data_IF_618914446301
#
_entry.id   IF_618914446301
#
_cell.length_a   1.000
_cell.length_b   1.000
_cell.length_c   1.000
_cell.angle_alpha   90.00
_cell.angle_beta   90.00
_cell.angle_gamma   90.00
#
_symmetry.space_group_name_H-M   'P 1'
#
loop_
_entity.id
_entity.type
_entity.pdbx_description
1 polymer ?
#
# COMPACT_ATOMS: atom_id res chain seq x y z
N UNK A 1 12.30 40.47 -8.01
CA UNK A 1 11.08 39.94 -8.78
C UNK A 1 11.26 39.69 -9.72
N UNK A 2 11.64 38.60 -10.45
CA UNK A 2 11.59 37.74 -11.72
C UNK A 2 10.17 37.37 -12.19
N UNK A 3 9.99 37.69 -13.39
CA UNK A 3 8.68 37.03 -13.80
C UNK A 3 8.57 36.13 -14.48
N UNK A 4 8.05 35.06 -14.34
CA UNK A 4 8.33 33.64 -14.78
C UNK A 4 7.18 33.43 -16.11
N UNK A 5 8.34 33.28 -17.57
CA UNK A 5 7.34 33.37 -18.22
C UNK A 5 7.59 32.22 -18.35
N UNK A 6 6.14 31.51 -19.12
CA UNK A 6 5.95 30.11 -19.53
C UNK A 6 5.53 30.83 -20.83
N UNK A 7 5.88 29.77 -21.65
CA UNK A 7 6.07 29.83 -23.38
C UNK A 7 5.36 28.81 -23.33
N UNK A 8 3.87 29.44 -23.78
CA UNK A 8 2.76 28.47 -24.29
C UNK A 8 3.07 28.25 -25.71
N UNK A 9 3.55 27.26 -26.73
CA UNK A 9 3.40 26.55 -27.37
C UNK A 9 2.52 25.75 -27.71
N UNK A 10 1.55 26.21 -28.81
CA UNK A 10 0.06 25.61 -29.32
C UNK A 10 0.86 24.13 -30.30
N UNK A 11 0.83 23.15 -30.45
CA UNK A 11 0.93 22.32 -31.01
C UNK A 11 1.78 21.06 -30.77
N UNK A 12 1.18 20.51 -29.17
CA UNK A 12 1.80 19.41 -28.79
C UNK A 12 1.38 18.32 -28.09
N UNK A 13 -0.19 17.94 -28.43
CA UNK A 13 -0.80 17.17 -28.10
C UNK A 13 -0.66 15.79 -27.70
N UNK A 14 0.80 15.35 -28.78
CA UNK A 14 1.35 13.78 -28.35
C UNK A 14 2.35 13.99 -27.77
N UNK A 15 3.25 14.96 -27.52
CA UNK A 15 4.39 14.93 -26.80
C UNK A 15 3.79 14.88 -25.09
N UNK A 16 2.90 15.42 -24.58
CA UNK A 16 2.41 15.02 -22.92
C UNK A 16 1.97 13.64 -22.77
N UNK A 17 1.54 12.64 -23.81
CA UNK A 17 1.60 11.62 -23.61
C UNK A 17 2.68 10.56 -23.22
N UNK A 18 3.39 11.15 -23.87
CA UNK A 18 4.76 10.05 -23.05
C UNK A 18 5.56 10.73 -21.56
N UNK A 19 4.93 11.87 -20.82
CA UNK A 19 5.95 12.11 -19.97
C UNK A 19 4.83 12.14 -18.30
N UNK A 20 3.80 11.73 -18.52
CA UNK A 20 3.48 11.20 -17.08
C UNK A 20 3.43 10.09 -16.97
N UNK A 21 3.84 9.12 -15.72
CA UNK A 21 2.67 7.98 -15.02
C UNK A 21 1.36 8.35 -14.98
N UNK A 22 0.34 7.40 -15.16
CA UNK A 22 -0.93 7.42 -14.69
C UNK A 22 -0.71 7.27 -13.08
N UNK A 23 -1.34 7.71 -11.92
CA UNK A 23 -1.32 7.52 -11.09
C UNK A 23 -3.25 7.14 -11.25
N UNK A 24 -4.24 7.84 -11.08
CA UNK A 24 -5.51 7.53 -10.78
C UNK A 24 -6.00 8.39 -12.49
N UNK A 25 -7.31 7.96 -12.25
CA UNK A 25 -8.04 8.92 -13.82
C UNK A 25 -7.98 10.16 -13.43
N UNK A 26 -6.91 10.92 -14.77
CA UNK A 26 -7.29 11.90 -15.03
C UNK A 26 -5.91 12.96 -13.51
N UNK A 27 -4.66 12.22 -12.90
CA UNK A 27 -3.56 12.36 -12.71
C UNK A 27 -2.81 11.68 -12.72
N UNK A 28 -1.16 12.53 -13.02
CA UNK A 28 -0.45 11.60 -13.12
C UNK A 28 0.91 12.11 -12.52
N UNK A 29 1.89 11.39 -12.44
CA UNK A 29 3.17 11.57 -11.59
C UNK A 29 3.84 11.91 -12.53
N UNK A 30 4.59 13.22 -12.79
CA UNK A 30 5.14 13.70 -13.72
C UNK A 30 6.79 14.14 -12.94
N UNK A 31 8.35 13.66 -13.87
CA UNK A 31 8.99 13.81 -13.39
C UNK A 31 9.70 15.72 -13.43
N UNK A 32 10.12 16.03 -12.85
CA UNK A 32 11.11 17.37 -12.08
C UNK A 32 11.90 17.56 -11.63
N UNK A 33 13.05 18.09 -12.22
CA UNK A 33 14.04 18.20 -11.65
C UNK A 33 14.40 17.07 -10.50
N UNK A 34 14.88 16.06 -11.31
CA UNK A 34 14.89 14.33 -10.65
C UNK A 34 14.01 14.01 -9.81
N UNK A 35 12.64 14.66 -9.05
CA UNK A 35 12.06 14.25 -8.32
C UNK A 35 10.51 14.63 -8.98
N UNK A 36 9.67 13.83 -8.36
CA UNK A 36 8.71 13.98 -8.72
C UNK A 36 7.20 14.52 -8.25
N UNK A 37 6.64 15.34 -9.35
CA UNK A 37 5.01 15.77 -8.52
C UNK A 37 3.80 15.21 -9.27
N UNK A 38 2.45 15.30 -8.69
CA UNK A 38 1.22 15.12 -9.19
C UNK A 38 1.08 16.22 -10.26
N UNK A 39 0.31 16.35 -11.18
CA UNK A 39 -0.46 16.64 -12.03
C UNK A 39 -1.87 16.09 -12.42
N UNK A 40 -2.82 17.39 -12.91
CA UNK A 40 -3.85 17.02 -13.31
C UNK A 40 -3.80 16.54 -14.81
N UNK A 41 -4.74 16.51 -15.74
CA UNK A 41 -5.05 16.05 -17.38
C UNK A 41 -4.45 18.04 -17.89
N UNK A 42 -4.02 18.59 -17.73
CA UNK A 42 -3.47 19.42 -18.17
C UNK A 42 -2.90 20.24 -17.43
N UNK A 43 -1.63 19.34 -16.66
CA UNK A 43 -0.07 19.35 -16.10
C UNK A 43 0.01 20.51 -14.85
N UNK A 44 -1.16 21.20 -13.95
CA UNK A 44 -1.27 21.81 -12.91
C UNK A 44 -0.36 20.99 -12.35
N UNK A 45 0.27 21.45 -11.49
CA UNK A 45 0.93 21.03 -10.16
C UNK A 45 0.02 20.72 -9.14
N UNK A 46 -0.30 19.95 -8.42
CA UNK A 46 -1.19 19.53 -7.75
C UNK A 46 -0.53 19.77 -5.96
N UNK A 47 0.43 18.70 -6.39
CA UNK A 47 1.25 18.13 -5.04
C UNK A 47 2.40 19.76 -4.19
N UNK A 48 2.26 20.19 -2.82
CA UNK A 48 2.68 20.67 -2.72
C UNK A 48 4.20 20.76 -2.10
N UNK A 49 4.84 19.85 -2.89
CA UNK A 49 6.16 19.69 -2.85
C UNK A 49 6.68 18.22 -3.45
N UNK A 50 7.80 18.29 -4.11
CA UNK A 50 8.62 16.81 -4.91
C UNK A 50 8.90 16.01 -3.79
N UNK A 51 8.62 14.73 -4.31
CA UNK A 51 8.63 13.74 -3.77
C UNK A 51 10.33 12.56 -4.48
N UNK A 52 10.92 12.17 -3.67
CA UNK A 52 11.98 11.05 -4.44
C UNK A 52 11.18 9.86 -5.03
N UNK A 53 10.21 9.69 -4.82
CA UNK A 53 8.74 8.57 -5.53
C UNK A 53 7.75 8.95 -4.97
N UNK A 54 7.03 8.39 -6.25
CA UNK A 54 5.39 8.70 -5.88
C UNK A 54 4.79 7.02 -6.12
N UNK A 55 3.86 6.15 -5.33
CA UNK A 55 2.80 5.33 -5.94
C UNK A 55 1.58 5.03 -5.35
N UNK A 56 0.50 4.40 -6.26
CA UNK A 56 -0.72 4.70 -5.87
C UNK A 56 -0.69 4.01 -4.57
N UNK A 57 -2.20 4.44 -3.54
CA UNK A 57 -2.05 3.89 -2.18
C UNK A 57 -3.29 3.36 -2.41
N UNK A 58 -4.82 3.69 -2.80
CA UNK A 58 -5.96 3.97 -2.99
C UNK A 58 -6.90 5.04 -3.27
N UNK A 59 -8.05 4.58 -4.27
CA UNK A 59 -8.58 6.10 -4.44
C UNK A 59 -7.77 6.76 -4.44
N UNK A 60 -8.07 8.20 -3.99
CA UNK A 60 -7.26 9.20 -4.24
C UNK A 60 -6.31 9.68 -3.32
N UNK A 61 -4.92 8.72 -2.88
CA UNK A 61 -4.10 8.72 -1.70
C UNK A 61 -2.85 7.99 -2.49
N UNK A 62 -1.75 8.22 -1.96
CA UNK A 62 -0.19 7.90 -2.57
C UNK A 62 0.44 7.79 -1.40
N UNK A 63 1.40 6.70 -1.69
CA UNK A 63 2.80 6.90 -0.78
C UNK A 63 3.58 8.14 -1.67
N UNK A 64 3.98 8.77 -0.68
CA UNK A 64 5.69 9.57 -1.30
C UNK A 64 6.43 9.20 -0.37
N UNK A 65 7.56 9.17 -1.29
CA UNK A 65 8.77 8.76 -0.44
C UNK A 65 9.53 10.31 -0.50
N UNK A 66 10.17 10.70 1.00
CA UNK A 66 11.63 11.79 1.06
C UNK A 66 11.85 11.42 1.89
N UNK A 67 13.21 11.85 1.94
CA UNK A 67 14.03 11.65 2.66
C UNK A 67 14.37 9.51 3.07
N UNK A 68 14.46 8.87 2.06
CA UNK A 68 14.44 7.47 2.31
C UNK A 68 13.01 6.63 2.67
N UNK A 69 12.30 7.86 3.08
CA UNK A 69 11.35 6.70 3.88
C UNK A 69 9.53 7.12 3.25
N UNK A 70 8.73 6.72 3.10
CA UNK A 70 7.34 6.96 2.57
C UNK A 70 6.13 7.49 3.96
N UNK A 71 5.49 8.18 3.38
CA UNK A 71 4.30 8.46 4.35
C UNK A 71 3.15 8.30 3.25
N UNK A 72 2.31 7.77 3.64
CA UNK A 72 0.51 8.42 3.13
C UNK A 72 0.21 9.41 3.12
N UNK A 73 -0.23 10.23 1.68
CA UNK A 73 -0.72 11.56 1.60
C UNK A 73 -2.09 11.42 1.15
N UNK A 74 -3.23 12.32 1.16
CA UNK A 74 -4.32 12.67 0.47
C UNK A 74 -3.36 13.31 -0.69
N UNK A 75 -4.45 13.76 -1.65
CA UNK A 75 -4.54 14.36 -2.72
C UNK A 75 -4.12 15.86 -2.28
N UNK A 76 -4.54 16.30 -1.41
CA UNK A 76 -4.26 17.73 -0.57
C UNK A 76 -2.65 17.78 0.19
N UNK A 77 -2.14 16.96 -0.15
CA UNK A 77 -0.97 16.84 0.29
C UNK A 77 -0.52 16.68 1.96
N UNK A 78 -1.63 16.20 2.48
CA UNK A 78 -1.91 15.82 3.89
C UNK A 78 -1.79 14.57 4.49
N UNK A 79 -0.99 14.25 5.32
CA UNK A 79 -0.80 12.80 5.89
C UNK A 79 -1.39 12.16 6.49
N UNK A 80 -1.42 10.93 5.86
CA UNK A 80 -2.59 9.92 6.65
C UNK A 80 -1.67 9.03 7.42
N UNK A 81 -2.03 9.15 8.43
CA UNK A 81 -1.08 8.66 10.03
C UNK A 81 0.03 9.23 9.99
N UNK A 82 0.56 8.53 11.29
CA UNK A 82 2.13 9.27 12.03
C UNK A 82 3.14 9.08 11.53
N UNK A 83 2.81 7.69 11.27
CA UNK A 83 4.08 6.70 10.60
C UNK A 83 4.62 7.25 9.62
N UNK A 84 6.25 6.78 9.24
CA UNK A 84 7.09 7.05 8.08
C UNK A 84 8.10 5.73 7.75
N UNK A 85 7.71 5.03 7.02
CA UNK A 85 8.09 3.54 6.82
C UNK A 85 9.53 3.66 5.71
N UNK A 86 10.30 3.30 5.91
CA UNK A 86 11.53 2.33 4.90
C UNK A 86 10.59 1.45 3.47
N UNK A 87 10.07 0.65 4.18
CA UNK A 87 9.40 0.01 3.13
C UNK A 87 7.55 -0.24 3.05
N UNK A 88 7.02 0.18 1.53
CA UNK A 88 5.57 -0.23 2.24
C UNK A 88 5.50 -0.85 0.48
N UNK A 89 4.62 -1.37 0.76
CA UNK A 89 3.78 -2.26 -0.65
C UNK A 89 2.06 -1.70 -0.82
N UNK A 90 1.83 -1.95 -2.01
CA UNK A 90 0.37 -1.70 -2.45
C UNK A 90 -0.82 -2.52 -1.39
N UNK A 91 -1.93 -1.42 -1.96
CA UNK A 91 -2.86 -1.83 -0.40
C UNK A 91 -3.61 -2.99 -1.45
N UNK A 92 -3.71 -4.26 -0.58
CA UNK A 92 -4.81 -5.19 -1.13
C UNK A 92 -6.16 -4.83 -0.28
N UNK A 93 -7.35 -4.92 -0.81
CA UNK A 93 -8.04 -3.98 -0.19
C UNK A 93 -8.05 -2.96 0.45
N UNK A 94 -7.86 -3.13 1.85
CA UNK A 94 -7.84 -2.43 3.36
C UNK A 94 -6.79 -2.62 3.80
N UNK A 95 -5.62 -3.02 3.26
CA UNK A 95 -4.25 -3.59 3.88
C UNK A 95 -3.20 -3.03 3.31
N UNK A 96 -1.96 -2.93 3.70
CA UNK A 96 -0.78 -2.31 3.16
C UNK A 96 0.26 -3.47 3.78
N UNK A 97 0.84 -4.13 3.53
CA UNK A 97 2.60 -4.55 4.31
C UNK A 97 3.16 -3.26 4.05
N UNK A 98 3.97 -2.86 5.16
CA UNK A 98 4.46 -2.06 5.94
C UNK A 98 6.05 -2.54 6.57
N UNK A 99 7.23 -1.57 6.66
CA UNK A 99 8.39 -2.00 7.99
C UNK A 99 8.66 -0.49 7.81
N UNK A 100 8.81 0.25 9.09
CA UNK A 100 9.35 1.15 9.78
C UNK A 100 11.14 1.11 9.53
N UNK A 101 11.83 0.15 9.58
CA UNK A 101 12.69 -0.43 9.76
C UNK A 101 13.42 -0.90 8.36
N UNK A 102 13.07 -1.49 7.48
CA UNK A 102 12.74 -2.33 6.77
C UNK A 102 13.79 -3.48 7.32
N UNK A 103 13.36 -3.99 8.23
CA UNK A 103 13.80 -5.56 8.24
C UNK A 103 12.44 -6.35 8.72
N UNK A 104 11.44 -5.41 9.54
CA UNK A 104 10.65 -6.26 10.43
C UNK A 104 9.01 -5.65 9.42
N UNK A 105 8.48 -6.79 9.36
CA UNK A 105 7.24 -6.47 8.11
C UNK A 105 5.93 -6.70 8.90
N UNK A 106 5.10 -5.31 8.83
CA UNK A 106 3.63 -5.76 9.81
C UNK A 106 2.52 -5.11 8.46
N UNK A 107 1.64 -5.20 8.75
CA UNK A 107 0.43 -4.36 8.01
C UNK A 107 -0.27 -3.04 8.82
N UNK A 108 -0.46 -2.15 7.73
CA UNK A 108 -1.23 -1.10 7.59
C UNK A 108 -2.35 -0.98 7.50
N UNK A 109 -3.82 -0.74 7.98
CA UNK A 109 -5.28 -0.07 7.08
C UNK A 109 -5.10 0.90 6.29
N UNK A 110 -5.82 1.53 5.99
CA UNK A 110 -6.11 2.96 5.13
C UNK A 110 -6.16 4.05 5.50
N UNK A 111 -6.17 4.25 7.17
CA UNK A 111 -5.64 5.36 7.83
C UNK A 111 -4.66 5.76 8.46
N UNK A 112 -3.46 4.54 7.96
CA UNK A 112 -2.18 4.67 7.96
C UNK A 112 -1.75 3.88 9.18
N UNK A 113 -2.69 3.27 10.25
CA UNK A 113 -2.10 3.07 11.38
C UNK A 113 -1.88 1.19 11.35
N UNK A 114 -0.81 1.02 12.18
CA UNK A 114 -0.64 -0.72 12.39
C UNK A 114 -2.00 -1.40 12.69
N UNK A 115 -2.36 -2.59 12.09
CA UNK A 115 -3.36 -3.28 12.18
C UNK A 115 -2.92 -4.71 12.94
N UNK A 116 -1.77 -5.01 12.40
CA UNK A 116 -0.59 -6.19 12.59
C UNK A 116 0.74 -5.35 13.06
N UNK A 117 1.01 -5.40 14.12
CA UNK A 117 2.67 -4.81 14.22
C UNK A 117 3.78 -4.95 13.37
N UNK A 118 4.75 -4.05 13.25
CA UNK A 118 5.67 -4.71 12.03
C UNK A 118 6.70 -5.44 13.55
N UNK A 119 6.65 -6.61 13.61
CA UNK A 119 7.56 -8.19 13.77
C UNK A 119 7.80 -9.06 12.68
N UNK A 120 7.15 -9.32 11.95
CA UNK A 120 7.43 -10.67 11.18
C UNK A 120 8.45 -10.70 10.22
N UNK A 121 9.23 -11.40 9.88
CA UNK A 121 10.20 -11.14 8.68
C UNK A 121 9.27 -10.82 7.05
N UNK A 122 8.41 -11.54 6.46
CA UNK A 122 7.63 -10.76 5.56
C UNK A 122 6.36 -11.26 6.03
N UNK A 123 5.62 -10.95 5.27
CA UNK A 123 3.92 -11.26 5.26
C UNK A 123 2.95 -10.84 3.89
N UNK A 124 1.97 -11.34 3.82
CA UNK A 124 0.89 -11.05 2.57
C UNK A 124 -0.55 -11.44 2.75
N UNK A 125 -1.30 -10.28 2.16
CA UNK A 125 -2.66 -9.77 2.39
C UNK A 125 -3.51 -11.42 2.07
N UNK A 126 -4.45 -12.08 2.47
CA UNK A 126 -4.84 -13.23 1.96
C UNK A 126 -6.54 -13.15 1.68
N UNK A 127 -7.06 -11.72 1.77
CA UNK A 127 -8.11 -11.33 1.89
C UNK A 127 -9.09 -11.93 3.22
N UNK A 128 -10.03 -11.65 3.50
CA UNK A 128 -11.10 -12.09 4.49
C UNK A 128 -10.36 -11.57 5.72
N UNK A 129 -9.64 -10.38 6.20
CA UNK A 129 -9.06 -10.22 7.24
C UNK A 129 -8.34 -11.42 7.91
N UNK A 130 -7.59 -12.18 7.08
CA UNK A 130 -6.27 -13.39 6.92
C UNK A 130 -4.69 -12.47 6.79
N UNK A 131 -3.78 -12.76 7.45
CA UNK A 131 -2.60 -12.52 7.43
C UNK A 131 -1.40 -13.25 6.98
N UNK A 132 -1.18 -14.40 5.93
CA UNK A 132 -0.03 -14.75 6.20
C UNK A 132 1.31 -13.86 6.35
N UNK A 133 2.30 -14.42 7.83
CA UNK A 133 3.07 -14.22 8.04
C UNK A 133 3.91 -15.06 8.36
N UNK A 134 5.96 -14.60 8.42
CA UNK A 134 6.60 -15.25 8.52
C UNK A 134 7.75 -15.00 9.83
N UNK A 135 8.43 -16.03 9.94
CA UNK A 135 9.61 -15.68 10.94
C UNK A 135 10.87 -16.69 10.72
N UNK A 136 11.81 -16.44 9.70
CA UNK A 136 12.55 -17.15 9.11
C UNK A 136 12.14 -18.12 8.26
N UNK A 137 12.45 -19.33 8.57
CA UNK A 137 11.66 -20.16 6.97
C UNK A 137 10.58 -21.06 8.01
N UNK A 138 9.80 -20.39 8.43
CA UNK A 138 8.44 -20.90 9.13
C UNK A 138 7.39 -19.97 8.59
N UNK A 139 6.44 -20.64 8.32
CA UNK A 139 4.55 -19.75 8.00
C UNK A 139 4.02 -19.89 8.90
N UNK A 140 2.98 -18.99 9.50
CA UNK A 140 1.78 -19.56 9.88
C UNK A 140 0.36 -18.21 9.19
N UNK A 141 -0.69 -18.51 9.74
CA UNK A 141 -1.42 -17.59 9.37
C UNK A 141 -2.52 -17.07 10.58
N UNK A 142 -2.85 -15.69 10.53
CA UNK A 142 -3.75 -15.15 11.56
C UNK A 142 -4.69 -14.57 11.12
N UNK A 143 -5.47 -14.06 11.70
CA UNK A 143 -6.62 -13.31 11.65
C UNK A 143 -6.01 -11.74 12.42
N UNK A 144 -6.65 -10.48 12.05
CA UNK A 144 -6.68 -9.36 12.11
C UNK A 144 -6.40 -9.16 14.19
N UNK A 145 -6.57 -9.81 14.91
CA UNK A 145 -5.94 -9.82 15.96
C UNK A 145 -5.25 -11.04 16.35
N UNK A 146 -4.28 -11.22 15.87
CA UNK A 146 -3.00 -11.99 15.43
C UNK A 146 -3.37 -13.26 16.75
N UNK A 147 -4.75 -13.75 16.18
CA UNK A 147 -5.14 -15.14 16.70
C UNK A 147 -4.84 -16.03 15.01
N UNK A 148 -4.17 -16.90 15.68
CA UNK A 148 -3.47 -18.23 14.56
C UNK A 148 -4.59 -18.94 14.08
N UNK A 149 -4.74 -18.84 13.06
CA UNK A 149 -5.59 -19.51 11.89
C UNK A 149 -4.91 -20.82 11.51
N UNK A 150 -3.61 -20.98 11.28
CA UNK A 150 -2.75 -22.28 11.27
C UNK A 150 -1.13 -21.51 11.62
N UNK A 151 -0.99 -22.28 13.11
CA UNK A 151 0.25 -22.27 13.25
C UNK A 151 1.61 -21.92 12.76
N UNK A 152 2.79 -21.63 12.76
CA UNK A 152 4.03 -21.47 12.19
C UNK A 152 4.49 -23.04 12.01
N UNK A 153 4.66 -23.30 10.69
CA UNK A 153 5.13 -24.73 10.31
C UNK A 153 6.50 -24.37 9.41
N UNK A 154 7.65 -25.24 9.26
CA UNK A 154 9.10 -25.11 8.71
C UNK A 154 8.30 -25.76 6.98
N UNK A 155 9.14 -24.69 5.86
CA UNK A 155 8.87 -25.31 4.73
C UNK A 155 7.58 -24.51 3.66
N UNK A 156 7.29 -24.55 3.08
CA UNK A 156 6.39 -23.83 1.91
C UNK A 156 5.11 -23.28 2.86
N UNK A 157 4.86 -21.98 2.46
CA UNK A 157 3.85 -21.30 2.78
C UNK A 157 2.48 -22.16 2.54
N UNK A 158 1.40 -21.79 3.33
CA UNK A 158 0.18 -22.65 3.52
C UNK A 158 -0.60 -22.29 2.25
N UNK A 159 -0.93 -23.18 1.15
CA UNK A 159 -1.84 -23.04 -0.46
C UNK A 159 -3.02 -22.57 0.44
N UNK A 160 -3.93 -21.54 -0.31
CA UNK A 160 -5.12 -20.84 -0.54
C UNK A 160 -5.60 -22.29 -0.10
N UNK A 161 -6.17 -23.25 -0.48
CA UNK A 161 -6.82 -24.42 -0.37
C UNK A 161 -6.50 -24.97 1.25
N UNK A 162 -5.77 -24.94 1.49
CA UNK A 162 -5.18 -25.10 2.70
C UNK A 162 -6.15 -24.44 4.53
N UNK A 163 -5.78 -23.04 3.78
CA UNK A 163 -6.26 -21.72 4.54
C UNK A 163 -7.31 -22.05 4.28
N UNK A 164 -8.85 -21.91 3.47
CA UNK A 164 -9.74 -22.34 3.03
C UNK A 164 -10.38 -23.29 4.20
N UNK A 165 -9.67 -24.39 4.02
CA UNK A 165 -10.36 -25.64 4.70
C UNK A 165 -10.15 -25.30 6.57
N UNK A 166 -8.94 -25.02 6.36
CA UNK A 166 -8.72 -24.53 8.33
C UNK A 166 -9.94 -23.56 8.91
N UNK A 167 -10.20 -22.36 7.54
CA UNK A 167 -11.18 -21.48 8.20
C UNK A 167 -12.28 -22.15 8.28
N UNK A 168 -12.90 -23.21 7.22
CA UNK A 168 -14.33 -23.79 6.94
C UNK A 168 -14.50 -25.00 8.75
N UNK A 169 -13.40 -25.43 9.00
CA UNK A 169 -13.38 -26.15 10.33
C UNK A 169 -13.54 -25.75 11.44
N UNK A 170 -13.45 -24.75 11.69
CA UNK A 170 -13.04 -23.59 12.52
C UNK A 170 -14.54 -22.71 12.24
N UNK A 171 -15.93 -22.94 11.49
CA UNK A 171 -16.47 -22.68 11.38
C UNK A 171 -17.16 -23.62 11.49
N UNK A 172 -17.99 -23.04 12.94
CA UNK A 172 -19.08 -24.27 13.57
C UNK A 172 -19.85 -24.64 12.33
N UNK A 173 -20.27 -25.93 11.89
CA UNK A 173 -20.95 -26.30 11.09
C UNK A 173 -22.62 -25.47 11.00
N UNK A 174 -23.08 -25.41 10.04
CA UNK A 174 -24.57 -24.99 9.72
C UNK A 174 -25.89 -25.63 10.48
N UNK A 175 -25.30 -26.59 10.64
CA UNK A 175 -25.91 -27.72 11.43
C UNK A 175 -26.42 -27.39 12.68
N UNK A 176 -25.08 -26.92 13.71
CA UNK A 176 -25.16 -26.53 15.09
C UNK A 176 -25.99 -24.91 15.51
N UNK A 177 -26.13 -24.78 14.17
CA UNK A 177 -26.71 -23.33 14.62
C UNK A 177 -28.13 -23.36 14.10
N UNK A 178 -28.45 -24.38 13.37
CA UNK A 178 -29.85 -24.76 12.96
C UNK A 178 -30.86 -25.78 14.15
N UNK A 179 -30.26 -26.05 15.05
CA UNK A 179 -30.97 -27.12 15.81
C UNK A 179 -31.73 -28.11 15.16
N UNK A 180 -31.43 -28.87 14.13
CA UNK A 180 -31.66 -29.72 13.38
C UNK A 180 -31.03 -31.23 14.09
#
# INVERSE_FOLDING_TARGET
MEDFKIEVFRDEEIYYRKLGKLLYHGFFIVEKDKKFVITDEFFNVITKGMFDEIKPAFRNHFWGRLNEHWRLYNMENHTVGHYAFKFVDTFILDFANVSIDGTAFGFCNRKGNFVIEAQYGAGAYLGMNYFLISKGNEFAVIDKNENFIIPFSCGDAPTFSVVIQQILKNKKPLKEWLRL
#
